data_IF_571052661521
#
_entry.id   IF_571052661521
#
_cell.length_a   1.000
_cell.length_b   1.000
_cell.length_c   1.000
_cell.angle_alpha   90.00
_cell.angle_beta   90.00
_cell.angle_gamma   90.00
#
_symmetry.space_group_name_H-M   'P 1'
#
loop_
_entity.id
_entity.type
_entity.pdbx_description
1 polymer ?
#
# COMPACT_ATOMS: atom_id res chain seq x y z
N UNK A 1 0.77 14.50 -4.49
CA UNK A 1 0.13 13.99 -5.68
C UNK A 1 -0.91 13.50 -5.35
N UNK A 2 -1.97 13.27 -5.94
CA UNK A 2 -3.53 12.90 -5.81
C UNK A 2 -3.65 12.25 -6.89
N UNK A 3 -2.88 10.96 -7.29
CA UNK A 3 -2.85 10.15 -8.43
C UNK A 3 -3.58 8.58 -7.88
N UNK A 4 -3.34 8.46 -6.39
CA UNK A 4 -3.72 7.15 -5.93
C UNK A 4 -5.14 7.04 -5.42
N UNK A 5 -5.35 8.29 -5.43
CA UNK A 5 -6.75 9.34 -4.88
C UNK A 5 -7.96 8.67 -6.04
N UNK A 6 -7.20 9.26 -7.56
CA UNK A 6 -8.26 9.41 -8.52
C UNK A 6 -8.05 8.25 -9.10
N UNK A 7 -7.00 7.47 -9.03
CA UNK A 7 -7.08 5.97 -9.50
C UNK A 7 -8.30 4.96 -9.03
N UNK A 8 -8.33 5.05 -7.07
CA UNK A 8 -9.46 4.60 -6.54
C UNK A 8 -10.72 5.02 -6.73
N UNK A 9 -10.98 6.47 -7.02
CA UNK A 9 -12.15 7.00 -7.31
C UNK A 9 -12.88 6.37 -8.33
N UNK A 10 -11.89 6.10 -9.60
CA UNK A 10 -12.20 5.96 -10.48
C UNK A 10 -12.96 4.49 -10.96
N UNK A 11 -12.92 3.66 -9.94
CA UNK A 11 -13.81 2.29 -9.93
C UNK A 11 -15.03 2.54 -10.20
N UNK A 12 -15.42 1.14 -11.18
CA UNK A 12 -17.31 1.56 -11.24
C UNK A 12 -17.99 1.53 -9.78
N UNK A 13 -19.10 2.38 -9.82
CA UNK A 13 -19.85 2.60 -8.91
C UNK A 13 -19.66 3.87 -7.73
N UNK A 14 -18.70 4.51 -7.64
CA UNK A 14 -18.30 5.44 -7.03
C UNK A 14 -18.98 6.76 -7.46
N UNK A 15 -19.55 7.03 -8.94
CA UNK A 15 -19.94 8.02 -9.42
C UNK A 15 -19.06 9.28 -9.11
N UNK A 16 -19.59 11.10 -9.93
CA UNK A 16 -18.22 11.56 -9.70
C UNK A 16 -18.54 12.44 -8.64
N UNK A 17 -18.87 12.20 -7.95
CA UNK A 17 -19.40 13.47 -6.54
C UNK A 17 -18.47 13.80 -5.42
N UNK A 18 -17.75 12.72 -5.37
CA UNK A 18 -15.80 13.58 -5.02
C UNK A 18 -14.94 14.30 -5.38
N UNK A 19 -15.02 15.24 -4.38
CA UNK A 19 -13.97 16.26 -4.74
C UNK A 19 -12.45 15.85 -4.13
N UNK A 20 -11.59 16.24 -5.20
CA UNK A 20 -10.26 15.70 -4.63
C UNK A 20 -9.58 17.24 -3.99
N UNK A 21 -10.21 18.70 -4.56
CA UNK A 21 -10.03 20.32 -4.13
C UNK A 21 -9.20 20.54 -2.53
N UNK A 22 -10.45 19.11 -1.66
CA UNK A 22 -9.87 19.98 -0.63
C UNK A 22 -8.85 18.90 -0.16
N UNK A 23 -8.21 18.84 1.70
CA UNK A 23 -8.03 18.26 2.48
C UNK A 23 -6.21 18.12 2.45
N UNK A 24 -5.92 17.57 3.11
CA UNK A 24 -4.42 17.73 3.74
C UNK A 24 -3.54 16.85 2.47
N UNK A 25 -2.53 17.77 2.04
CA UNK A 25 -1.22 17.13 1.16
C UNK A 25 0.21 16.48 2.52
N UNK A 26 0.71 15.83 2.29
CA UNK A 26 1.86 14.94 2.64
C UNK A 26 2.34 14.88 1.20
N UNK A 27 4.44 14.65 2.04
CA UNK A 27 4.64 14.55 1.05
C UNK A 27 5.37 12.85 1.14
N UNK A 28 5.02 12.21 2.10
CA UNK A 28 4.55 10.92 1.75
C UNK A 28 3.73 10.29 1.99
N UNK A 29 3.42 9.33 1.35
CA UNK A 29 2.40 7.96 2.11
C UNK A 29 1.82 7.35 3.05
N UNK A 30 3.15 7.18 3.99
CA UNK A 30 3.55 7.09 5.66
C UNK A 30 2.85 7.83 6.49
N UNK A 31 3.20 9.58 5.88
CA UNK A 31 2.70 10.09 6.60
C UNK A 31 1.04 10.46 6.51
N UNK A 32 0.81 10.40 5.35
CA UNK A 32 -1.33 10.13 5.49
C UNK A 32 -1.62 9.47 5.71
N UNK A 33 -0.94 7.99 6.11
CA UNK A 33 -1.29 6.83 6.67
C UNK A 33 -0.98 7.02 8.53
N UNK A 34 -0.01 8.28 9.37
CA UNK A 34 0.28 8.03 10.30
C UNK A 34 -0.93 9.15 10.85
N UNK A 35 -1.69 10.39 10.34
CA UNK A 35 -3.13 11.42 10.06
C UNK A 35 -3.84 10.34 10.07
N UNK A 36 -4.30 9.40 9.55
CA UNK A 36 -5.16 9.05 9.35
C UNK A 36 -5.41 7.88 10.76
N UNK A 37 -4.52 7.23 11.12
CA UNK A 37 -3.83 6.57 12.30
C UNK A 37 -4.40 7.33 13.49
N UNK A 38 -3.96 8.57 13.77
CA UNK A 38 -4.51 9.73 14.53
C UNK A 38 -6.02 10.19 14.24
N UNK A 39 -6.85 9.72 13.95
CA UNK A 39 -8.24 10.23 13.36
C UNK A 39 -8.21 11.83 12.84
N UNK A 40 -7.27 12.33 12.00
CA UNK A 40 -7.63 12.75 11.50
C UNK A 40 -8.38 13.45 10.05
N UNK A 41 -8.37 11.41 9.65
CA UNK A 41 -9.72 11.72 8.35
C UNK A 41 -9.04 10.07 7.26
N UNK A 42 -9.24 10.53 6.30
CA UNK A 42 -8.64 8.95 5.97
C UNK A 42 -7.65 9.18 4.68
N UNK A 43 -7.34 8.11 4.35
CA UNK A 43 -6.10 8.20 3.72
C UNK A 43 -6.15 7.10 2.51
N UNK A 44 -5.27 7.20 1.48
CA UNK A 44 -5.21 6.40 0.32
C UNK A 44 -4.06 5.33 1.22
N UNK A 45 -3.90 3.62 1.17
CA UNK A 45 -2.62 2.95 1.67
C UNK A 45 -2.18 1.88 0.56
N UNK A 46 -1.32 1.79 0.75
CA UNK A 46 -0.88 0.77 0.19
C UNK A 46 -0.95 -0.68 1.06
N UNK A 47 -1.50 -1.67 0.97
CA UNK A 47 -2.50 -2.63 1.96
C UNK A 47 -0.72 -3.33 2.23
N UNK A 48 0.49 -3.72 1.71
CA UNK A 48 1.38 -4.12 2.47
C UNK A 48 2.19 -3.02 3.40
N UNK A 49 2.00 -2.34 3.38
CA UNK A 49 2.69 -0.66 4.22
C UNK A 49 1.31 -0.74 5.68
N UNK A 50 0.34 -1.18 5.28
CA UNK A 50 -0.92 -1.31 6.50
C UNK A 50 -1.08 -2.66 7.55
N UNK A 51 -0.50 -3.13 6.29
CA UNK A 51 -1.20 -4.75 6.74
C UNK A 51 -1.24 -5.10 8.41
N UNK A 52 -0.35 -4.51 9.33
CA UNK A 52 0.37 -5.00 10.61
C UNK A 52 -1.25 -3.98 11.51
N UNK A 53 -0.68 -2.39 10.87
CA UNK A 53 -1.58 -1.81 12.02
C UNK A 53 -3.18 -2.20 12.17
N UNK A 54 -3.52 -2.30 9.94
CA UNK A 54 -5.01 -3.57 9.99
C UNK A 54 -5.16 -4.33 11.45
N UNK A 55 -4.20 -5.64 11.33
CA UNK A 55 -4.42 -6.17 11.76
C UNK A 55 -4.00 -6.65 13.30
N UNK A 56 -3.55 -5.11 14.02
CA UNK A 56 -3.42 -4.83 15.73
C UNK A 56 -4.84 -3.60 15.65
N UNK A 57 -5.64 -3.43 14.68
CA UNK A 57 -6.91 -2.62 14.81
C UNK A 57 -6.40 -0.88 15.03
N UNK A 58 -4.99 -0.89 14.48
CA UNK A 58 -4.95 0.82 14.62
C UNK A 58 -5.40 1.36 13.42
N UNK A 59 -5.74 0.74 12.64
CA UNK A 59 -6.31 1.55 11.28
C UNK A 59 -7.65 0.78 10.85
N UNK A 60 -8.36 1.25 10.33
CA UNK A 60 -9.94 1.20 10.00
C UNK A 60 -9.87 0.51 8.48
N UNK A 61 -10.07 0.00 7.66
CA UNK A 61 -10.48 -0.11 6.10
C UNK A 61 -12.14 0.24 5.91
N UNK A 62 -12.78 1.61 5.92
CA UNK A 62 -13.67 2.12 6.14
C UNK A 62 -14.46 1.44 4.67
N UNK A 63 -13.86 1.37 3.68
CA UNK A 63 -14.24 0.60 2.04
C UNK A 63 -13.23 -0.64 1.71
N UNK A 64 -13.74 -1.49 2.03
CA UNK A 64 -12.30 -2.90 2.15
C UNK A 64 -12.09 -3.42 0.44
N UNK A 65 -11.47 -2.19 -0.62
CA UNK A 65 -11.31 -1.97 -1.78
C UNK A 65 -10.41 -2.14 -2.37
N UNK A 66 -9.40 -2.37 -3.10
CA UNK A 66 -7.95 -2.09 -3.15
C UNK A 66 -7.89 -1.81 -4.91
N UNK A 67 -7.45 -0.89 -5.73
CA UNK A 67 -7.00 -0.89 -6.81
C UNK A 67 -5.78 -1.19 -7.11
N UNK A 68 -5.65 -1.86 -7.94
CA UNK A 68 -4.04 -2.02 -8.61
C UNK A 68 -3.33 -1.06 -8.71
N UNK A 69 -2.29 -0.86 -8.26
CA UNK A 69 -1.68 0.64 -8.66
C UNK A 69 -0.70 0.38 -10.31
N UNK A 70 -0.51 -1.55 -10.35
CA UNK A 70 0.20 -1.06 -11.80
C UNK A 70 2.22 -0.78 -11.14
N UNK A 71 2.45 -0.63 -10.08
CA UNK A 71 3.43 -0.72 -9.74
C UNK A 71 3.67 -1.90 -8.80
N UNK A 72 4.85 -2.26 -8.35
CA UNK A 72 5.83 -3.28 -7.30
C UNK A 72 6.62 -3.30 -7.07
N UNK A 73 7.04 -3.53 -5.83
CA UNK A 73 8.26 -3.56 -4.67
C UNK A 73 9.72 -4.61 -5.52
N UNK A 74 10.90 -4.23 -6.28
CA UNK A 74 11.60 -5.17 -6.30
C UNK A 74 12.74 -5.10 -5.69
N UNK A 75 13.53 -5.91 -5.16
CA UNK A 75 14.61 -6.81 -4.84
C UNK A 75 16.00 -5.98 -6.04
N UNK A 76 16.61 -5.62 -5.88
CA UNK A 76 17.74 -5.16 -6.97
C UNK A 76 19.70 -5.18 -6.17
N UNK A 77 19.90 -5.90 -7.17
CA UNK A 77 21.59 -6.08 -6.75
C UNK A 77 22.47 -6.15 -8.18
N UNK A 78 23.53 -5.55 -7.73
CA UNK A 78 24.40 -5.39 -8.87
C UNK A 78 24.70 -6.82 -9.63
N UNK A 79 24.86 -6.66 -11.09
CA UNK A 79 25.07 -8.07 -11.58
C UNK A 79 25.82 -8.88 -11.35
N UNK A 80 26.92 -8.12 -10.93
CA UNK A 80 28.21 -8.88 -10.23
C UNK A 80 28.54 -9.82 -9.51
N UNK A 81 27.35 -9.63 -8.50
CA UNK A 81 27.01 -10.18 -7.54
C UNK A 81 25.63 -11.35 -7.49
N UNK A 82 25.31 -11.67 -8.28
CA UNK A 82 24.46 -12.32 -8.65
C UNK A 82 24.38 -13.63 -7.96
N UNK A 83 25.89 -13.96 -7.92
CA UNK A 83 26.10 -15.60 -7.69
C UNK A 83 26.96 -15.73 -5.98
N UNK A 84 26.91 -14.71 -5.30
CA UNK A 84 27.27 -14.70 -4.05
C UNK A 84 26.18 -15.38 -3.00
N UNK A 85 26.38 -16.62 -2.26
CA UNK A 85 25.37 -17.15 -1.43
C UNK A 85 25.41 -16.19 -0.52
N UNK A 86 25.66 -15.02 -0.04
CA UNK A 86 25.20 -14.01 1.12
C UNK A 86 23.80 -13.24 -0.09
N UNK A 87 24.07 -13.19 -0.72
CA UNK A 87 22.67 -12.58 -1.61
C UNK A 87 21.36 -13.30 -1.60
N UNK A 88 21.96 -14.79 -1.68
CA UNK A 88 20.86 -15.79 -2.26
C UNK A 88 20.21 -15.72 -1.36
N UNK A 89 20.79 -16.23 0.05
CA UNK A 89 20.25 -15.98 1.44
C UNK A 89 19.22 -15.12 1.94
N UNK A 90 19.81 -14.01 1.63
CA UNK A 90 18.89 -12.63 1.96
C UNK A 90 17.69 -12.66 0.63
N UNK A 91 18.16 -12.83 -0.32
CA UNK A 91 16.62 -13.11 -1.18
C UNK A 91 15.61 -14.11 -0.64
N UNK A 92 16.31 -15.43 -0.31
CA UNK A 92 15.32 -16.43 -0.56
C UNK A 92 14.53 -15.76 1.56
N UNK A 93 15.35 -15.51 2.19
CA UNK A 93 14.83 -14.92 3.23
C UNK A 93 13.49 -13.83 2.58
N UNK A 94 14.05 -12.95 2.19
CA UNK A 94 12.91 -11.55 1.71
C UNK A 94 11.77 -12.30 0.83
N UNK A 95 11.85 -12.76 0.10
CA UNK A 95 10.77 -14.34 -0.57
C UNK A 95 9.74 -14.68 0.65
N UNK A 96 10.27 -15.52 1.29
CA UNK A 96 9.86 -16.42 2.36
C UNK A 96 9.03 -15.22 3.26
N UNK A 97 9.90 -14.08 3.68
CA UNK A 97 8.75 -13.70 4.80
C UNK A 97 7.95 -12.76 3.49
N UNK A 98 7.48 -12.47 3.16
CA UNK A 98 6.96 -11.71 1.66
C UNK A 98 6.09 -12.57 1.81
N UNK A 99 6.14 -14.23 1.18
CA UNK A 99 5.04 -15.07 1.02
C UNK A 99 4.47 -15.72 2.46
N UNK A 100 4.77 -14.95 3.31
CA UNK A 100 4.10 -15.48 5.34
C UNK A 100 3.31 -14.35 5.37
N UNK A 101 3.43 -13.37 4.49
CA UNK A 101 2.39 -11.80 4.76
C UNK A 101 0.79 -12.04 4.75
N UNK A 102 0.26 -11.85 5.37
CA UNK A 102 -1.05 -11.38 6.17
C UNK A 102 -1.75 -10.81 5.31
N UNK A 103 -1.72 -10.48 4.23
CA UNK A 103 -2.49 -8.85 3.92
C UNK A 103 -4.32 -8.93 4.18
N UNK A 104 -4.89 -7.30 4.43
CA UNK A 104 -6.35 -7.27 4.51
C UNK A 104 -6.94 -8.33 4.01
N UNK A 105 -8.10 -8.24 4.57
CA UNK A 105 -9.37 -9.26 3.47
C UNK A 105 -9.81 -8.09 2.76
N UNK A 106 -9.54 -7.82 1.61
CA UNK A 106 -10.33 -7.01 0.24
C UNK A 106 -10.80 -6.98 -0.93
N UNK A 107 -11.56 -7.06 -1.32
CA UNK A 107 -12.00 -6.74 -3.37
C UNK A 107 -11.07 -6.09 -3.71
N UNK A 108 -10.15 -6.72 -4.31
CA UNK A 108 -9.20 -6.55 -5.41
C UNK A 108 -9.81 -6.40 -6.79
N UNK A 109 -9.63 -5.44 -7.26
CA UNK A 109 -10.21 -4.49 -8.34
C UNK A 109 -8.41 -4.46 -9.41
N UNK A 110 -8.87 -4.54 -10.43
CA UNK A 110 -8.00 -4.71 -11.68
C UNK A 110 -7.07 -3.17 -12.14
#
# INVERSE_FOLDING_TARGET
>A
DRRDWRRWLQRPGLGEEVSLKGGQVFDTLELGIVAAARGYGVSIGDLVMVAEDVAQGRIGLPWPVAVASGESYHLVWPRARRGQERFQRLRDFLLAEVAAMRLPVVERLA
#
